data_IF_161381617385
#
_entry.id   IF_161381617385
#
_cell.length_a   1.000
_cell.length_b   1.000
_cell.length_c   1.000
_cell.angle_alpha   90.00
_cell.angle_beta   90.00
_cell.angle_gamma   90.00
#
_symmetry.space_group_name_H-M   'P 1'
#
loop_
_entity.id
_entity.type
_entity.pdbx_description
1 polymer ?
#
# COMPACT_ATOMS: atom_id res chain seq x y z
N UNK A 1 8.15 -3.35 -5.52
CA UNK A 1 7.08 -2.26 -5.55
C UNK A 1 6.83 -1.24 -4.62
N UNK A 2 6.43 0.03 -5.09
CA UNK A 2 6.26 1.33 -4.51
C UNK A 2 5.56 1.24 -3.31
N UNK A 3 4.66 0.17 -3.26
CA UNK A 3 3.94 0.14 -1.91
C UNK A 3 4.26 -0.45 -1.00
N UNK A 4 4.87 -1.13 -0.95
CA UNK A 4 5.72 -1.84 -0.08
C UNK A 4 7.12 -0.70 0.69
N UNK A 5 7.52 -0.33 -0.28
CA UNK A 5 8.52 0.98 0.24
C UNK A 5 8.06 2.04 0.49
N UNK A 6 7.22 2.56 0.16
CA UNK A 6 6.18 3.45 0.99
C UNK A 6 5.88 2.95 2.81
N UNK A 7 5.20 1.66 2.83
CA UNK A 7 5.23 0.76 4.14
C UNK A 7 6.63 1.16 4.73
N UNK A 8 7.54 0.43 4.27
CA UNK A 8 9.14 0.69 4.92
C UNK A 8 9.42 1.86 5.57
N UNK A 9 9.07 2.96 4.55
CA UNK A 9 9.69 4.10 5.18
C UNK A 9 8.47 4.84 6.39
N UNK A 10 7.46 4.49 6.32
CA UNK A 10 6.61 5.04 7.07
C UNK A 10 6.84 4.18 8.52
N UNK A 11 6.89 2.68 8.41
CA UNK A 11 7.75 1.99 9.72
C UNK A 11 8.99 2.90 10.06
N UNK A 12 10.09 2.90 9.47
CA UNK A 12 11.41 3.42 9.75
C UNK A 12 11.28 4.47 10.53
N UNK A 13 10.03 5.53 9.95
CA UNK A 13 9.83 6.79 11.06
C UNK A 13 9.29 6.73 12.27
N UNK A 14 8.32 5.48 12.32
CA UNK A 14 8.19 4.95 13.45
C UNK A 14 9.20 4.71 14.72
N UNK A 15 10.13 3.59 13.77
CA UNK A 15 11.31 3.67 14.33
C UNK A 15 12.30 4.49 14.98
N UNK A 16 12.32 5.28 14.08
CA UNK A 16 13.00 6.65 14.75
C UNK A 16 12.80 7.19 16.05
N UNK A 17 11.33 7.43 16.44
CA UNK A 17 11.29 8.19 17.00
C UNK A 17 11.47 7.64 18.48
N UNK A 18 11.17 5.47 18.26
CA UNK A 18 11.66 4.97 19.29
C UNK A 18 13.48 4.88 19.78
N UNK A 19 13.90 5.23 18.77
CA UNK A 19 15.57 5.36 18.79
C UNK A 19 15.66 6.91 19.54
N UNK A 20 14.77 7.98 19.45
CA UNK A 20 14.90 8.66 20.52
C UNK A 20 14.76 9.00 21.31
N UNK A 21 13.60 7.97 21.97
CA UNK A 21 13.32 7.35 23.39
C UNK A 21 14.10 7.24 24.14
N UNK A 22 15.54 5.99 23.17
CA UNK A 22 16.09 5.24 23.73
C UNK A 22 17.39 6.51 24.12
N UNK A 23 17.54 7.44 23.71
CA UNK A 23 18.88 7.86 23.68
C UNK A 23 18.16 9.27 24.37
N UNK A 24 16.72 9.57 24.93
CA UNK A 24 16.43 10.29 26.19
C UNK A 24 16.47 9.40 27.38
N UNK A 25 16.46 8.27 27.28
CA UNK A 25 16.72 7.13 28.53
C UNK A 25 17.93 7.47 29.16
N UNK A 26 18.43 6.72 27.94
CA UNK A 26 20.22 7.14 28.21
C UNK A 26 20.64 8.37 28.74
N UNK A 27 20.31 9.64 28.30
CA UNK A 27 20.57 11.00 29.01
C UNK A 27 20.67 10.86 30.48
N UNK A 28 18.83 10.20 30.79
CA UNK A 28 18.66 10.23 32.46
C UNK A 28 19.20 9.15 33.05
N UNK A 29 19.93 8.25 32.40
CA UNK A 29 20.81 7.35 33.54
C UNK A 29 22.00 7.96 33.16
N UNK A 30 22.58 8.38 32.59
CA UNK A 30 24.31 9.13 32.50
C UNK A 30 24.48 10.20 33.25
N UNK A 31 23.34 11.27 32.66
CA UNK A 31 23.60 12.83 32.64
C UNK A 31 22.98 12.91 34.20
N UNK A 32 21.57 12.60 34.36
CA UNK A 32 20.87 12.75 35.43
C UNK A 32 20.57 12.01 36.57
N UNK A 33 21.64 10.98 36.36
CA UNK A 33 21.74 9.75 37.55
C UNK A 33 20.37 9.25 38.48
N UNK A 34 18.86 9.72 37.40
CA UNK A 34 17.40 9.85 37.91
C UNK A 34 16.70 8.37 37.07
N UNK A 35 17.49 7.68 36.67
CA UNK A 35 16.48 6.73 36.15
C UNK A 35 16.92 5.23 36.72
N UNK A 36 15.47 5.18 37.57
CA UNK A 36 15.27 3.70 37.81
C UNK A 36 14.52 3.03 37.50
N UNK A 37 14.67 1.21 37.43
CA UNK A 37 14.02 0.39 36.47
C UNK A 37 13.12 0.73 36.44
N UNK A 38 12.10 0.96 37.55
CA UNK A 38 10.53 1.50 37.92
C UNK A 38 10.05 2.74 36.61
N UNK A 39 10.95 3.54 36.42
CA UNK A 39 10.61 4.98 35.71
C UNK A 39 10.87 4.13 34.45
N UNK A 40 12.02 3.35 34.09
CA UNK A 40 12.29 3.50 32.54
C UNK A 40 11.06 1.95 31.82
N UNK A 41 10.61 1.48 32.85
CA UNK A 41 9.66 0.20 32.31
C UNK A 41 7.90 1.13 32.32
N UNK A 42 7.90 2.51 32.82
CA UNK A 42 6.86 3.60 32.75
C UNK A 42 7.15 4.09 31.62
N UNK A 43 8.27 4.38 30.93
CA UNK A 43 8.61 5.23 30.07
C UNK A 43 8.46 5.02 28.46
N UNK A 44 8.71 3.07 28.84
CA UNK A 44 8.82 2.35 27.43
C UNK A 44 7.68 1.64 27.13
N UNK A 45 6.51 1.57 28.27
CA UNK A 45 4.66 1.00 28.10
C UNK A 45 4.68 1.72 26.50
N UNK A 46 4.33 3.12 26.39
CA UNK A 46 3.71 3.47 24.98
C UNK A 46 4.17 3.22 24.18
N UNK A 47 6.10 2.97 23.67
CA UNK A 47 6.71 2.44 23.30
C UNK A 47 6.45 1.00 22.79
N UNK A 48 6.15 -0.01 23.93
CA UNK A 48 5.87 -1.15 23.30
C UNK A 48 4.74 -1.76 22.69
N UNK A 49 3.66 -0.91 22.87
CA UNK A 49 2.38 -1.16 22.03
C UNK A 49 2.25 -1.00 20.62
N UNK A 50 3.48 -0.12 20.19
CA UNK A 50 3.72 0.58 18.93
C UNK A 50 4.19 -0.36 18.30
N UNK A 51 5.59 -0.70 19.36
CA UNK A 51 6.22 -1.83 18.43
C UNK A 51 5.49 -3.18 17.88
N UNK A 52 4.81 -3.35 18.63
CA UNK A 52 4.37 -4.83 18.45
C UNK A 52 3.30 -4.90 17.45
N UNK A 53 2.75 -3.62 17.27
CA UNK A 53 1.96 -3.40 16.30
C UNK A 53 2.05 -3.47 15.28
N UNK A 54 3.72 -2.97 15.35
CA UNK A 54 4.49 -2.54 13.58
C UNK A 54 5.09 -4.24 13.46
N UNK A 55 5.40 -4.77 14.31
CA UNK A 55 6.06 -6.33 14.15
C UNK A 55 5.13 -7.06 13.83
N UNK A 56 3.61 -6.90 14.34
CA UNK A 56 2.49 -7.80 14.14
C UNK A 56 2.25 -7.76 12.28
N UNK A 57 2.40 -6.49 11.91
CA UNK A 57 2.07 -6.05 10.32
C UNK A 57 3.49 -6.63 9.51
N UNK A 58 4.38 -6.36 10.16
CA UNK A 58 5.46 -6.75 9.45
C UNK A 58 5.81 -8.08 9.12
N UNK A 59 5.59 -8.90 10.50
CA UNK A 59 5.34 -10.42 10.52
C UNK A 59 4.08 -10.73 9.10
N UNK A 60 2.89 -10.20 9.06
CA UNK A 60 1.32 -10.85 8.36
C UNK A 60 1.92 -10.07 6.93
N UNK A 61 2.90 -9.15 6.34
CA UNK A 61 3.33 -8.87 5.18
C UNK A 61 4.25 -9.76 5.10
N UNK A 62 5.33 -10.38 5.48
CA UNK A 62 6.57 -10.96 5.23
C UNK A 62 5.94 -12.49 5.03
N UNK A 63 5.24 -13.13 6.17
CA UNK A 63 4.50 -14.27 5.77
C UNK A 63 3.74 -14.24 4.84
N UNK A 64 2.90 -13.79 4.40
CA UNK A 64 1.65 -13.84 3.09
C UNK A 64 2.41 -13.45 2.03
N UNK A 65 4.20 -12.90 1.76
CA UNK A 65 4.95 -12.95 0.76
C UNK A 65 3.82 -11.51 -0.58
N UNK A 66 3.34 -10.60 0.87
CA UNK A 66 2.49 -9.83 0.31
C UNK A 66 3.31 -8.49 -0.26
N UNK A 67 2.64 -8.27 -1.56
CA UNK A 67 3.26 -7.09 -2.30
C UNK A 67 1.99 -6.26 -3.69
N UNK A 68 2.26 -5.08 -2.98
CA UNK A 68 1.41 -4.47 -4.11
C UNK A 68 0.23 -4.04 -3.53
N UNK A 69 -0.97 -4.24 -4.49
CA UNK A 69 -2.44 -4.53 -3.96
C UNK A 69 -2.67 -5.43 -2.53
N UNK A 70 -1.95 -6.65 -2.68
CA UNK A 70 -1.98 -7.48 -1.41
C UNK A 70 -1.45 -6.78 -0.63
N UNK A 71 -0.54 -6.07 -0.10
CA UNK A 71 0.15 -5.33 0.77
C UNK A 71 -1.12 -4.43 1.54
N UNK A 72 -1.76 -3.76 0.89
CA UNK A 72 -2.77 -2.69 0.76
C UNK A 72 -4.29 -3.49 1.59
N UNK A 73 -4.60 -4.66 1.01
CA UNK A 73 -5.41 -5.40 1.90
C UNK A 73 -4.93 -6.05 2.49
N UNK A 74 -3.94 -6.63 2.95
CA UNK A 74 -3.77 -6.84 4.63
C UNK A 74 -3.42 -5.92 5.38
N UNK A 75 -2.63 -4.81 4.97
CA UNK A 75 -3.16 -3.62 5.80
C UNK A 75 -4.84 -2.94 6.37
N UNK A 76 -5.44 -3.38 5.50
CA UNK A 76 -6.51 -2.45 5.93
C UNK A 76 -7.55 -3.39 6.55
N UNK A 77 -7.09 -5.21 6.34
CA UNK A 77 -7.65 -5.90 7.14
C UNK A 77 -7.11 -5.67 8.58
N UNK A 78 -5.92 -5.63 9.15
CA UNK A 78 -5.55 -5.64 10.13
C UNK A 78 -6.16 -4.18 10.75
N UNK A 79 -6.30 -3.24 9.81
CA UNK A 79 -7.26 -2.09 10.60
C UNK A 79 -8.28 -2.19 10.91
N UNK A 80 -9.20 -2.91 10.20
CA UNK A 80 -10.81 -3.32 10.57
C UNK A 80 -10.72 -4.46 11.58
N UNK A 81 -9.69 -5.39 12.10
CA UNK A 81 -10.25 -6.15 12.98
C UNK A 81 -9.78 -5.98 14.56
N UNK A 82 -8.95 -4.51 14.37
CA UNK A 82 -8.44 -4.27 15.66
C UNK A 82 -10.11 -2.92 16.28
N UNK A 83 -10.74 -3.62 16.56
CA UNK A 83 -12.33 -2.90 17.21
C UNK A 83 -12.32 -2.47 18.59
N UNK A 84 -11.27 -3.11 19.15
CA UNK A 84 -11.29 -2.91 20.77
C UNK A 84 -9.77 -2.48 21.12
N UNK A 85 -9.18 -1.88 20.28
CA UNK A 85 -7.71 -1.28 20.16
C UNK A 85 -7.36 -0.22 19.83
N UNK A 86 -8.03 0.96 20.19
CA UNK A 86 -7.88 1.97 19.37
C UNK A 86 -6.61 2.67 19.02
N UNK A 87 -5.39 2.21 19.86
CA UNK A 87 -3.96 2.71 19.50
C UNK A 87 -3.32 2.33 18.28
N UNK A 88 -3.47 1.02 18.72
CA UNK A 88 -3.26 -0.26 17.21
C UNK A 88 -4.05 0.35 16.11
N UNK A 89 -5.23 0.32 16.00
CA UNK A 89 -5.67 0.99 14.80
C UNK A 89 -5.52 1.73 14.31
N UNK A 90 -5.01 3.03 15.03
CA UNK A 90 -4.25 4.25 14.65
C UNK A 90 -3.27 3.75 13.88
N UNK A 91 -2.30 3.14 14.29
CA UNK A 91 -0.93 2.54 13.77
C UNK A 91 -1.45 1.91 12.27
N UNK A 92 -2.26 1.34 12.68
CA UNK A 92 -2.40 0.55 11.28
C UNK A 92 -3.17 1.45 10.29
N UNK A 93 -3.91 2.37 10.24
CA UNK A 93 -4.67 3.17 9.71
C UNK A 93 -3.23 4.19 8.94
N UNK A 94 -2.59 4.43 9.71
CA UNK A 94 -1.23 5.85 9.30
C UNK A 94 -0.68 4.61 8.22
N UNK A 95 -0.28 3.58 8.73
CA UNK A 95 0.61 2.77 7.71
C UNK A 95 0.09 2.39 6.58
N UNK A 96 -1.09 2.05 6.56
CA UNK A 96 -2.13 2.22 5.30
C UNK A 96 -2.39 3.38 4.27
N UNK A 97 -2.61 4.23 5.07
CA UNK A 97 -2.40 5.68 4.04
C UNK A 97 -1.49 5.60 3.28
N UNK A 98 -0.46 5.86 4.27
CA UNK A 98 1.29 6.03 4.00
C UNK A 98 1.30 5.02 2.24
N UNK A 99 1.29 3.99 2.74
CA UNK A 99 1.20 2.12 1.86
C UNK A 99 0.71 2.80 0.58
N UNK A 100 -0.66 3.47 0.58
CA UNK A 100 -1.42 3.43 -0.34
C UNK A 100 -1.00 4.50 -1.26
N UNK A 101 -0.76 5.57 -0.92
CA UNK A 101 -0.08 6.97 -1.92
C UNK A 101 0.22 6.12 -3.28
N UNK A 102 1.22 5.68 -2.89
CA UNK A 102 1.96 5.57 -4.79
C UNK A 102 0.68 4.19 -5.32
N UNK A 103 -0.23 3.84 -4.74
CA UNK A 103 -1.30 2.64 -6.02
C UNK A 103 -2.28 3.97 -5.95
N UNK A 104 -2.80 5.08 -5.39
CA UNK A 104 -3.41 5.48 -5.43
C UNK A 104 -3.05 6.80 -6.82
N UNK A 105 -1.75 6.74 -6.84
CA UNK A 105 -1.03 7.35 -7.93
C UNK A 105 -1.06 6.86 -9.19
N UNK A 106 -1.03 5.64 -9.20
CA UNK A 106 -1.37 4.72 -10.13
C UNK A 106 -2.81 4.59 -10.23
N UNK A 107 -3.66 4.55 -10.18
CA UNK A 107 -5.59 4.83 -10.19
C UNK A 107 -5.87 6.11 -11.03
N UNK A 108 -4.88 7.44 -10.19
CA UNK A 108 -4.88 8.68 -10.93
C UNK A 108 -4.89 8.62 -12.20
N UNK A 109 -3.71 8.44 -12.37
CA UNK A 109 -3.04 8.21 -14.12
C UNK A 109 -4.03 7.55 -14.63
N UNK A 110 -4.25 6.15 -14.06
CA UNK A 110 -5.46 5.54 -15.03
C UNK A 110 -6.17 6.23 -15.78
N UNK A 111 -7.52 6.55 -14.52
CA UNK A 111 -8.85 7.18 -14.75
C UNK A 111 -8.65 8.17 -15.60
N UNK A 112 -7.64 9.20 -15.05
CA UNK A 112 -7.71 10.69 -16.24
C UNK A 112 -6.69 10.76 -17.43
N UNK A 113 -5.73 9.24 -17.37
CA UNK A 113 -4.99 10.13 -18.40
C UNK A 113 -4.78 8.48 -19.43
N UNK A 114 -5.34 7.39 -18.59
CA UNK A 114 -5.36 5.71 -19.69
C UNK A 114 -3.95 5.83 -19.66
N UNK A 115 -3.12 6.16 -18.50
CA UNK A 115 -1.49 5.36 -18.68
C UNK A 115 -1.36 5.02 -17.64
N UNK A 116 -0.96 3.48 -17.58
CA UNK A 116 -0.01 2.49 -16.58
C UNK A 116 1.04 2.79 -16.50
N UNK A 117 1.36 3.53 -15.60
CA UNK A 117 2.55 3.59 -14.81
C UNK A 117 3.12 2.24 -14.07
N UNK A 118 3.55 1.33 -13.77
CA UNK A 118 3.94 0.69 -13.22
C UNK A 118 5.18 -0.44 -13.57
N UNK A 119 5.99 -0.16 -13.52
CA UNK A 119 7.20 -1.38 -13.02
C UNK A 119 7.29 -2.43 -12.84
N UNK A 120 6.23 -2.32 -11.44
CA UNK A 120 6.98 -3.42 -10.68
C UNK A 120 5.66 -4.59 -10.51
N UNK A 121 4.61 -4.37 -11.58
CA UNK A 121 3.42 -5.34 -11.41
C UNK A 121 2.42 -5.03 -9.94
N UNK A 122 2.77 -3.76 -9.54
CA UNK A 122 1.86 -3.71 -8.24
C UNK A 122 0.24 -3.54 -8.45
N UNK A 123 0.14 -2.92 -9.90
CA UNK A 123 -1.22 -2.03 -9.81
C UNK A 123 -2.29 -3.20 -10.53
N UNK A 124 -3.71 -3.00 -10.18
CA UNK A 124 -4.78 -4.04 -10.85
C UNK A 124 -5.16 -4.35 -12.19
N UNK A 125 -4.46 -2.88 -12.99
CA UNK A 125 -4.54 -3.48 -13.72
C UNK A 125 -3.30 -3.43 -14.76
N UNK A 126 -2.95 -5.02 -15.53
CA UNK A 126 -2.02 -4.85 -16.46
C UNK A 126 -2.20 -4.73 -18.01
N UNK A 127 -1.53 -3.99 -18.69
CA UNK A 127 -1.04 -4.33 -20.13
C UNK A 127 -1.10 -5.50 -20.56
N UNK A 128 -1.78 -6.21 -21.39
CA UNK A 128 -1.38 -7.50 -21.97
C UNK A 128 -0.27 -6.75 -23.64
N UNK A 129 0.53 -6.48 -23.60
CA UNK A 129 1.47 -5.78 -24.45
C UNK A 129 1.82 -7.26 -25.56
N UNK A 130 0.52 -8.16 -25.88
CA UNK A 130 1.11 -9.38 -27.20
C UNK A 130 0.05 -9.39 -28.14
N UNK A 131 -0.62 -8.25 -28.63
CA UNK A 131 -1.58 -8.28 -29.76
C UNK A 131 -1.80 -6.88 -30.10
N UNK A 132 -0.95 -6.66 -31.58
CA UNK A 132 -0.29 -5.79 -32.36
C UNK A 132 -1.47 -5.02 -33.24
N UNK A 133 -2.18 -3.75 -33.35
CA UNK A 133 -3.18 -3.18 -34.15
C UNK A 133 -3.00 -3.67 -35.41
N UNK A 134 -1.95 -4.81 -35.85
CA UNK A 134 -1.68 -4.92 -37.16
C UNK A 134 -2.40 -6.50 -37.51
N UNK A 135 -2.52 -6.73 -36.26
CA UNK A 135 -3.41 -8.48 -36.21
C UNK A 135 -4.93 -8.80 -36.31
N UNK A 136 -5.42 -7.32 -36.28
CA UNK A 136 -7.21 -7.54 -35.69
C UNK A 136 -7.87 -6.82 -36.93
N UNK A 137 -8.95 -7.61 -36.83
CA UNK A 137 -9.96 -6.84 -38.21
C UNK A 137 -11.01 -5.90 -37.69
N UNK A 138 -11.08 -5.10 -38.31
CA UNK A 138 -12.25 -3.76 -38.06
C UNK A 138 -13.59 -4.31 -37.07
N UNK A 139 -13.75 -5.47 -37.04
CA UNK A 139 -14.49 -5.93 -36.25
C UNK A 139 -14.45 -6.55 -35.53
N UNK A 140 -13.29 -6.46 -35.11
CA UNK A 140 -13.14 -6.99 -33.51
C UNK A 140 -12.58 -6.34 -32.55
N UNK A 141 -12.55 -4.76 -32.43
CA UNK A 141 -12.11 -3.92 -31.65
C UNK A 141 -12.69 -4.08 -30.69
N UNK A 142 -13.77 -4.26 -30.23
CA UNK A 142 -14.18 -4.29 -28.98
C UNK A 142 -13.12 -5.83 -28.24
N UNK A 143 -12.67 -6.23 -28.82
CA UNK A 143 -12.05 -7.83 -28.06
C UNK A 143 -10.72 -7.36 -28.16
N UNK A 144 -10.26 -6.50 -29.14
CA UNK A 144 -8.99 -6.00 -28.83
C UNK A 144 -8.53 -5.48 -27.50
N UNK A 145 -9.90 -4.46 -27.17
CA UNK A 145 -9.24 -3.37 -25.46
C UNK A 145 -10.01 -4.75 -24.22
N UNK A 146 -10.50 -5.35 -24.59
CA UNK A 146 -10.66 -6.63 -23.64
C UNK A 146 -9.70 -7.22 -23.47
N UNK A 147 -8.74 -7.92 -24.44
CA UNK A 147 -7.54 -8.76 -24.53
C UNK A 147 -6.54 -7.63 -23.99
N UNK A 148 -6.32 -6.83 -24.17
CA UNK A 148 -5.21 -5.40 -24.03
C UNK A 148 -5.02 -5.29 -22.64
N UNK A 149 -6.42 -4.82 -22.10
CA UNK A 149 -6.28 -4.50 -20.44
C UNK A 149 -7.08 -5.09 -19.61
N UNK A 150 -6.23 -6.01 -18.76
CA UNK A 150 -7.10 -6.95 -17.96
C UNK A 150 -6.75 -6.58 -16.67
N UNK A 151 -7.86 -7.18 -15.80
CA UNK A 151 -7.75 -7.11 -14.30
C UNK A 151 -6.91 -8.21 -13.86
N UNK A 152 -5.83 -8.01 -12.97
CA UNK A 152 -4.86 -8.86 -12.26
C UNK A 152 -5.41 -8.65 -10.72
N UNK A 153 -6.49 -9.68 -10.60
CA UNK A 153 -6.98 -10.07 -9.13
C UNK A 153 -6.15 -10.20 -8.02
N UNK A 154 -5.36 -10.81 -8.03
CA UNK A 154 -4.41 -11.17 -6.99
C UNK A 154 -3.83 -9.24 -6.36
N UNK A 155 -3.48 -8.01 -7.62
CA UNK A 155 -3.48 -6.94 -7.36
C UNK A 155 -4.72 -5.92 -6.67
N UNK A 156 -5.77 -6.44 -7.15
CA UNK A 156 -6.91 -6.11 -6.20
C UNK A 156 -6.76 -5.53 -4.55
N UNK A 157 -6.61 -4.56 -3.69
CA UNK A 157 -6.75 -4.06 -2.33
C UNK A 157 -8.80 -4.76 -2.51
N UNK A 158 -8.67 -5.56 -1.28
CA UNK A 158 -9.77 -5.72 -0.74
C UNK A 158 -10.79 -5.42 -0.47
N UNK A 159 -10.32 -3.85 -0.03
CA UNK A 159 -11.20 -2.50 -0.25
C UNK A 159 -11.92 -2.28 -1.41
N UNK A 160 -11.57 -2.19 -2.71
CA UNK A 160 -11.49 -1.77 -3.84
C UNK A 160 -12.52 -3.21 -4.67
N UNK A 161 -12.63 -4.34 -4.08
CA UNK A 161 -13.26 -5.70 -5.13
C UNK A 161 -14.73 -5.23 -5.85
N UNK A 162 -15.20 -4.13 -4.59
CA UNK A 162 -16.73 -3.27 -5.41
C UNK A 162 -16.66 -2.42 -6.46
N UNK A 163 -15.01 -2.13 -7.08
CA UNK A 163 -15.10 -0.63 -8.03
C UNK A 163 -13.87 -1.22 -8.64
N UNK A 164 -13.62 -2.31 -8.97
CA UNK A 164 -12.00 -2.74 -9.46
C UNK A 164 -12.63 -2.87 -11.12
N UNK A 165 -13.97 -3.42 -11.47
CA UNK A 165 -14.31 -3.34 -12.86
C UNK A 165 -14.97 -2.22 -13.13
N UNK A 166 -15.04 -0.88 -12.72
CA UNK A 166 -15.67 -0.03 -12.71
C UNK A 166 -13.88 0.93 -13.12
N UNK A 167 -13.36 1.08 -12.31
CA UNK A 167 -12.08 1.61 -12.73
C UNK A 167 -11.08 1.03 -14.08
N UNK A 168 -11.42 -0.24 -14.19
CA UNK A 168 -10.43 -0.73 -15.05
C UNK A 168 -11.09 -0.14 -16.72
N UNK A 169 -12.64 -0.33 -16.50
CA UNK A 169 -13.61 0.51 -17.68
C UNK A 169 -12.97 1.81 -17.84
N UNK A 170 -13.15 2.38 -17.01
CA UNK A 170 -13.13 4.05 -16.92
C UNK A 170 -11.57 4.34 -17.48
N UNK A 171 -10.52 3.34 -17.45
CA UNK A 171 -9.13 3.99 -17.91
C UNK A 171 -9.25 3.06 -19.29
N UNK A 172 -9.94 2.52 -19.97
CA UNK A 172 -10.52 1.81 -20.72
C UNK A 172 -10.86 2.38 -21.82
N UNK A 173 -12.06 3.76 -21.66
CA UNK A 173 -12.57 5.08 -22.40
C UNK A 173 -11.60 5.93 -22.61
N UNK A 174 -10.90 6.09 -21.45
CA UNK A 174 -9.72 7.08 -21.69
C UNK A 174 -8.43 6.81 -22.33
N UNK A 175 -8.62 5.44 -22.52
CA UNK A 175 -7.56 5.61 -23.75
C UNK A 175 -8.03 5.41 -25.38
N UNK A 176 -9.40 4.85 -25.28
CA UNK A 176 -9.94 5.31 -26.78
C UNK A 176 -10.32 6.60 -27.43
N UNK A 177 -10.54 7.18 -26.23
CA UNK A 177 -9.99 8.64 -26.26
C UNK A 177 -9.54 9.16 -26.56
N UNK A 178 -8.25 9.16 -26.18
CA UNK A 178 -6.89 9.72 -26.56
C UNK A 178 -6.21 9.38 -27.40
N UNK A 179 -6.53 8.12 -28.25
CA UNK A 179 -6.25 7.66 -29.39
C UNK A 179 -7.01 8.01 -31.18
N UNK A 180 -8.44 8.45 -30.58
CA UNK A 180 -9.45 8.64 -31.62
C UNK A 180 -9.05 10.55 -32.31
N UNK A 181 -7.92 11.09 -30.83
CA UNK A 181 -8.12 12.85 -30.81
C UNK A 181 -6.35 13.14 -31.36
N UNK A 182 -5.74 12.19 -31.66
CA UNK A 182 -4.58 11.77 -32.29
C UNK A 182 -4.65 11.52 -34.11
#
# INVERSE_FOLDING_TARGET
GTVNQALATAMERMMRDHSVLVTQLEHHLVHLRNLTLHKMWFYVQPALAHMETLASVATAVLKGQCFGGRTLGVLHEKATSLTGDSRAREICLHLAKAASVPYFEMVEKWIYQGQIRDVYKEFLVADGNQVTKDDVSVDNTDNYWNTRYTLVADMVPTFMNAISEKILTTGKYQNVIRQCAT
#
